data_IF_432334368378
#
_entry.id   IF_432334368378
#
_cell.length_a   1.000
_cell.length_b   1.000
_cell.length_c   1.000
_cell.angle_alpha   90.00
_cell.angle_beta   90.00
_cell.angle_gamma   90.00
#
_symmetry.space_group_name_H-M   'P 1'
#
loop_
_entity.id
_entity.type
_entity.pdbx_description
1 polymer ?
#
# COMPACT_ATOMS: atom_id res chain seq x y z
N UNK A 1 19.41 -12.06 7.17
CA UNK A 1 20.75 -12.09 6.38
C UNK A 1 20.60 -11.55 5.13
N UNK A 2 21.85 -10.85 4.92
CA UNK A 2 21.54 -10.25 3.60
C UNK A 2 21.47 -10.90 2.42
N UNK A 3 20.74 -11.33 1.62
CA UNK A 3 20.84 -12.15 0.59
C UNK A 3 21.27 -11.19 -0.97
N UNK A 4 21.94 -10.40 -1.21
CA UNK A 4 22.57 -10.01 -2.41
C UNK A 4 22.02 -9.90 -3.88
N UNK A 5 21.95 -11.65 -3.95
CA UNK A 5 21.93 -12.45 -5.12
C UNK A 5 20.28 -12.32 -5.43
N UNK A 6 19.32 -12.35 -4.63
CA UNK A 6 17.85 -12.27 -3.84
C UNK A 6 17.89 -10.60 -4.24
N UNK A 7 18.29 -9.86 -3.92
CA UNK A 7 18.16 -7.84 -3.88
C UNK A 7 18.32 -7.53 -5.56
N UNK A 8 19.33 -8.23 -6.03
CA UNK A 8 19.84 -7.80 -7.74
C UNK A 8 19.09 -8.72 -8.30
N UNK A 9 18.00 -10.08 -8.48
CA UNK A 9 17.25 -10.27 -8.80
C UNK A 9 15.56 -9.37 -8.62
N UNK A 10 15.55 -8.93 -7.73
CA UNK A 10 14.28 -7.74 -7.51
C UNK A 10 14.90 -6.26 -8.48
N UNK A 11 15.83 -5.87 -8.49
CA UNK A 11 16.26 -4.82 -9.16
C UNK A 11 15.84 -5.52 -10.69
N UNK A 12 16.32 -6.28 -11.05
CA UNK A 12 16.41 -6.72 -12.22
C UNK A 12 14.77 -6.77 -12.69
N UNK A 13 14.02 -7.42 -12.03
CA UNK A 13 12.43 -7.46 -12.33
C UNK A 13 11.86 -5.73 -12.38
N UNK A 14 12.02 -5.43 -11.24
CA UNK A 14 11.83 -3.87 -11.49
C UNK A 14 12.28 -2.72 -12.44
N UNK A 15 13.31 -3.26 -12.94
CA UNK A 15 14.68 -2.57 -14.33
C UNK A 15 13.31 -2.92 -15.65
N UNK A 16 13.17 -3.92 -16.03
CA UNK A 16 12.43 -4.83 -16.44
C UNK A 16 10.74 -3.82 -16.80
N UNK A 17 10.37 -4.42 -15.38
CA UNK A 17 9.10 -3.58 -15.69
C UNK A 17 9.30 -2.20 -16.04
N UNK A 18 9.71 -1.56 -15.59
CA UNK A 18 9.38 0.06 -15.90
C UNK A 18 9.73 0.61 -16.81
N UNK A 19 10.97 -0.35 -17.93
CA UNK A 19 11.36 -0.43 -18.57
C UNK A 19 10.71 -0.90 -20.17
N UNK A 20 9.17 -1.33 -19.67
CA UNK A 20 8.34 -2.06 -20.53
C UNK A 20 9.04 -3.04 -21.38
N UNK A 21 9.83 -4.05 -20.48
CA UNK A 21 10.51 -5.33 -21.16
C UNK A 21 9.30 -6.36 -20.98
N UNK A 22 9.04 -6.18 -19.45
CA UNK A 22 7.82 -7.35 -19.02
C UNK A 22 6.79 -6.32 -18.82
N UNK A 23 5.26 -7.35 -18.25
CA UNK A 23 4.74 -7.02 -18.50
C UNK A 23 3.85 -7.28 -16.84
N UNK A 24 3.07 -7.24 -16.41
CA UNK A 24 2.81 -7.05 -15.10
C UNK A 24 2.68 -8.50 -14.58
N UNK A 25 2.23 -9.33 -15.01
CA UNK A 25 1.81 -10.79 -14.49
C UNK A 25 3.24 -11.82 -14.80
N UNK A 26 4.05 -11.36 -15.92
CA UNK A 26 5.34 -11.39 -15.82
C UNK A 26 6.37 -11.06 -15.03
N UNK A 27 5.93 -9.67 -14.47
CA UNK A 27 6.83 -9.18 -13.51
C UNK A 27 6.02 -9.82 -11.83
N UNK A 28 5.26 -10.06 -11.91
CA UNK A 28 4.44 -10.68 -10.20
C UNK A 28 5.66 -12.10 -10.57
N UNK A 29 5.40 -12.59 -11.28
CA UNK A 29 5.90 -14.08 -11.39
C UNK A 29 7.49 -14.32 -10.95
N UNK A 30 8.11 -12.74 -11.41
CA UNK A 30 9.54 -12.43 -11.56
C UNK A 30 9.60 -12.56 -9.66
N UNK A 31 8.88 -11.76 -9.42
CA UNK A 31 8.96 -11.03 -7.68
C UNK A 31 8.65 -12.13 -6.69
N UNK A 32 7.20 -13.01 -7.07
CA UNK A 32 7.17 -13.75 -6.20
C UNK A 32 7.91 -15.55 -6.10
N UNK A 33 8.73 -15.41 -7.30
CA UNK A 33 9.26 -16.72 -7.34
C UNK A 33 10.65 -16.72 -7.06
N UNK A 34 11.22 -15.05 -6.40
CA UNK A 34 12.11 -15.25 -5.12
C UNK A 34 12.14 -15.68 -3.84
N UNK A 35 13.11 -16.82 -3.73
CA UNK A 35 13.14 -17.17 -2.54
C UNK A 35 14.06 -16.98 -1.68
N UNK A 36 14.22 -16.21 -0.72
CA UNK A 36 15.10 -15.64 0.05
C UNK A 36 14.63 -15.09 1.71
N UNK A 37 15.30 -15.49 2.67
CA UNK A 37 15.34 -15.51 4.09
C UNK A 37 15.55 -13.72 4.65
N UNK A 38 15.68 -13.11 3.28
CA UNK A 38 15.84 -11.73 3.54
C UNK A 38 14.84 -10.88 3.77
N UNK A 39 14.32 -10.28 4.91
CA UNK A 39 13.05 -9.47 5.63
C UNK A 39 12.91 -7.91 4.27
N UNK A 40 14.26 -7.67 4.29
CA UNK A 40 14.17 -6.58 3.06
C UNK A 40 13.95 -6.80 1.90
N UNK A 41 14.09 -8.15 1.10
CA UNK A 41 13.31 -8.53 0.30
C UNK A 41 11.87 -9.01 0.17
N UNK A 42 11.38 -9.52 1.48
CA UNK A 42 10.08 -10.12 1.55
C UNK A 42 9.34 -8.62 1.56
N UNK A 43 9.89 -7.45 2.44
CA UNK A 43 8.95 -6.26 2.53
C UNK A 43 9.05 -5.71 1.29
N UNK A 44 10.19 -5.43 0.84
CA UNK A 44 9.74 -5.17 -0.60
C UNK A 44 8.92 -5.24 -1.57
N UNK A 45 8.84 -7.10 -1.37
CA UNK A 45 7.90 -7.74 -2.75
C UNK A 45 6.64 -7.10 -2.67
N UNK A 46 5.96 -7.42 -1.31
CA UNK A 46 4.98 -6.79 -0.27
C UNK A 46 4.57 -5.30 -0.95
N UNK A 47 5.50 -4.48 -0.68
CA UNK A 47 5.37 -2.86 -1.58
C UNK A 47 4.89 -3.11 -2.41
N UNK A 48 5.75 -3.20 -3.37
CA UNK A 48 5.90 -3.31 -5.02
C UNK A 48 4.31 -4.20 -5.47
N UNK A 49 4.17 -5.43 -4.63
CA UNK A 49 2.48 -5.82 -5.11
C UNK A 49 1.63 -4.57 -4.95
N UNK A 50 1.12 -3.19 -4.47
CA UNK A 50 0.25 -2.53 -4.35
C UNK A 50 0.57 -1.32 -5.61
N UNK A 51 1.66 -1.79 -6.58
CA UNK A 51 1.86 -0.66 -7.48
C UNK A 51 1.68 -1.12 -8.56
N UNK A 52 0.90 -2.43 -8.70
CA UNK A 52 0.73 -3.06 -10.12
C UNK A 52 -0.77 -3.78 -9.97
N UNK A 53 -1.40 -4.24 -10.82
CA UNK A 53 -2.55 -4.87 -10.92
C UNK A 53 -2.32 -6.48 -11.57
N UNK A 54 -2.64 -7.15 -10.69
CA UNK A 54 -2.41 -8.89 -10.61
C UNK A 54 -3.26 -9.48 -11.22
N UNK A 55 -4.84 -8.84 -11.27
CA UNK A 55 -5.58 -9.48 -12.09
C UNK A 55 -5.98 -9.23 -14.18
N UNK A 56 -5.31 -7.87 -13.75
CA UNK A 56 -5.21 -7.87 -15.18
C UNK A 56 -3.77 -7.17 -16.26
N UNK A 57 -3.52 -8.31 -17.04
CA UNK A 57 -2.03 -7.92 -17.48
C UNK A 57 -1.97 -6.40 -18.19
N UNK A 58 -0.97 -5.75 -18.06
CA UNK A 58 -0.62 -4.23 -18.54
C UNK A 58 1.02 -4.21 -18.42
N UNK A 59 1.55 -3.18 -19.09
CA UNK A 59 2.67 -2.35 -18.84
C UNK A 59 2.46 -1.51 -18.01
N UNK A 60 3.68 -0.93 -17.28
CA UNK A 60 3.93 -0.08 -16.13
C UNK A 60 2.95 0.90 -16.32
N UNK A 61 1.86 0.87 -15.28
CA UNK A 61 1.14 2.45 -14.78
C UNK A 61 1.42 2.82 -13.85
N UNK A 62 2.14 4.29 -13.52
CA UNK A 62 2.37 4.49 -12.43
C UNK A 62 2.43 6.59 -12.31
N UNK A 63 2.06 6.73 -11.13
CA UNK A 63 2.54 7.99 -11.44
C UNK A 63 3.82 8.37 -10.64
N UNK A 64 4.49 9.92 -10.82
CA UNK A 64 5.72 10.52 -10.34
C UNK A 64 6.20 9.76 -9.14
N UNK A 65 5.09 9.78 -8.12
CA UNK A 65 5.12 9.76 -6.89
C UNK A 65 5.48 8.29 -6.28
N UNK A 66 4.79 7.06 -7.12
CA UNK A 66 5.27 5.96 -7.31
C UNK A 66 6.33 5.64 -7.86
N UNK A 67 6.78 6.17 -8.91
CA UNK A 67 8.32 6.08 -9.69
C UNK A 67 9.03 6.51 -8.67
N UNK A 68 9.06 7.44 -8.22
CA UNK A 68 9.95 8.16 -7.20
C UNK A 68 10.34 6.98 -5.87
N UNK A 69 9.06 6.15 -5.47
CA UNK A 69 9.32 5.40 -4.37
C UNK A 69 10.21 4.10 -4.99
N UNK A 70 9.58 3.65 -5.91
CA UNK A 70 10.23 2.41 -5.96
C UNK A 70 11.94 2.59 -6.76
N UNK A 71 11.71 4.12 -7.21
CA UNK A 71 13.40 4.41 -7.49
C UNK A 71 14.11 4.40 -5.88
N UNK A 72 13.67 5.00 -4.66
CA UNK A 72 14.00 4.44 -3.56
C UNK A 72 14.31 3.44 -2.84
N UNK A 73 12.95 2.40 -3.64
CA UNK A 73 13.42 1.11 -3.28
C UNK A 73 14.20 0.42 -3.87
N UNK A 74 14.84 0.63 -4.90
CA UNK A 74 16.03 0.11 -5.98
C UNK A 74 17.21 0.91 -5.26
N UNK A 75 17.47 1.97 -4.66
CA UNK A 75 18.53 2.24 -3.78
C UNK A 75 18.73 1.56 -2.06
N UNK A 76 17.67 0.93 -1.59
CA UNK A 76 17.22 0.44 -0.60
C UNK A 76 17.97 -0.90 -1.01
N UNK A 77 17.51 -1.84 -2.14
CA UNK A 77 18.06 -2.79 -2.51
C UNK A 77 19.61 -2.90 -2.61
N UNK A 78 20.11 -1.88 -3.26
CA UNK A 78 21.52 -1.99 -3.70
C UNK A 78 22.25 -1.60 -2.25
N UNK A 79 21.07 -1.47 -1.24
CA UNK A 79 22.26 -1.26 0.04
C UNK A 79 22.65 -2.21 0.81
N UNK A 80 23.50 -2.41 2.01
CA UNK A 80 23.22 -3.33 3.31
C UNK A 80 22.37 -2.99 4.32
N UNK A 81 21.65 -2.34 4.26
CA UNK A 81 20.44 -1.75 4.77
C UNK A 81 19.18 -3.17 5.37
N UNK A 82 18.93 -3.25 6.19
CA UNK A 82 18.07 -3.96 6.40
C UNK A 82 16.80 -3.11 7.17
N UNK A 83 15.41 -4.05 6.82
CA UNK A 83 14.41 -3.02 6.52
C UNK A 83 14.42 -3.51 8.10
N UNK A 84 14.09 -3.12 9.40
CA UNK A 84 12.94 -3.52 10.86
C UNK A 84 11.82 -2.54 10.30
N UNK A 85 10.91 -3.73 10.79
CA UNK A 85 9.56 -3.26 10.93
C UNK A 85 9.14 -2.67 12.62
N UNK A 86 8.49 -1.79 12.73
CA UNK A 86 8.49 -1.68 13.87
C UNK A 86 6.88 -1.06 14.24
N UNK A 87 5.91 -2.29 14.91
CA UNK A 87 4.64 -1.54 14.96
C UNK A 87 3.94 -0.80 16.18
N UNK A 88 4.15 0.42 16.10
CA UNK A 88 3.35 0.90 17.54
C UNK A 88 1.81 1.13 17.02
N UNK A 89 1.47 0.60 17.84
CA UNK A 89 -0.64 0.86 18.10
C UNK A 89 -0.54 1.77 18.93
N UNK A 90 -1.48 2.63 18.25
CA UNK A 90 -2.01 4.41 18.65
C UNK A 90 -3.38 3.84 18.42
N UNK A 91 -3.97 4.15 19.50
CA UNK A 91 -5.58 3.95 19.67
C UNK A 91 -6.26 5.80 18.95
N UNK A 92 -7.51 6.22 18.55
CA UNK A 92 -7.74 7.54 18.35
C UNK A 92 -8.59 7.52 18.25
N UNK A 93 -10.09 8.68 17.84
CA UNK A 93 -10.78 9.03 18.01
C UNK A 93 -12.30 7.97 17.37
N UNK A 94 -11.39 7.97 15.74
CA UNK A 94 -12.07 7.14 14.91
C UNK A 94 -12.00 5.65 15.09
N UNK A 95 -11.39 4.86 15.94
CA UNK A 95 -11.62 3.96 16.37
C UNK A 95 -12.55 3.62 17.58
N UNK A 96 -12.91 4.93 18.60
CA UNK A 96 -13.84 4.89 19.69
C UNK A 96 -15.08 4.93 18.26
N UNK A 97 -15.27 5.84 17.76
CA UNK A 97 -16.43 6.09 16.90
C UNK A 97 -16.61 4.48 15.89
N UNK A 98 -15.82 3.87 15.62
CA UNK A 98 -16.06 2.83 14.63
C UNK A 98 -16.66 1.62 15.40
N UNK A 99 -15.99 1.10 17.05
CA UNK A 99 -16.91 1.01 17.64
C UNK A 99 -18.06 1.19 18.10
N UNK A 100 -18.54 2.31 18.48
CA UNK A 100 -19.97 2.75 19.00
C UNK A 100 -20.71 2.24 17.25
N UNK A 101 -20.25 2.93 16.43
CA UNK A 101 -21.00 2.43 15.05
C UNK A 101 -21.43 1.02 14.92
N UNK A 102 -20.70 -0.04 15.42
CA UNK A 102 -20.32 -1.69 15.29
C UNK A 102 -21.56 -1.74 15.98
N UNK A 103 -21.46 -1.35 17.14
CA UNK A 103 -22.28 -1.92 18.61
C UNK A 103 -23.35 -1.69 18.15
N UNK A 104 -23.77 -0.22 18.03
CA UNK A 104 -25.15 -0.04 17.52
C UNK A 104 -25.60 -0.55 16.16
N UNK A 105 -24.95 -1.00 15.12
CA UNK A 105 -25.77 -1.82 13.92
C UNK A 105 -25.71 -3.52 14.82
N UNK A 106 -24.73 -3.87 15.54
CA UNK A 106 -25.60 -5.06 16.10
C UNK A 106 -26.24 -4.75 17.03
N UNK A 107 -26.98 -3.89 17.99
CA UNK A 107 -27.74 -3.70 18.94
C UNK A 107 -29.22 -3.79 17.81
N UNK A 108 -29.50 -3.02 16.98
CA UNK A 108 -30.44 -2.57 16.22
C UNK A 108 -30.90 -4.51 15.35
N UNK A 109 -29.32 -5.12 15.02
CA UNK A 109 -29.92 -6.10 14.37
C UNK A 109 -29.99 -7.09 14.67
N UNK A 110 -29.93 -7.61 16.48
CA UNK A 110 -30.23 -8.37 17.15
C UNK A 110 -31.87 -8.08 18.05
N UNK A 111 -32.10 -6.62 17.75
CA UNK A 111 -33.44 -6.27 18.02
C UNK A 111 -34.26 -6.22 17.16
N UNK A 112 -34.23 -6.44 15.51
CA UNK A 112 -35.32 -6.34 14.51
C UNK A 112 -35.44 -7.51 13.82
N UNK A 113 -34.29 -8.70 13.78
CA UNK A 113 -33.69 -9.51 13.57
C UNK A 113 -33.36 -9.80 12.05
N UNK A 114 -32.85 -11.32 11.49
CA UNK A 114 -32.03 -11.27 10.75
C UNK A 114 -33.29 -11.64 8.84
N UNK A 115 -33.24 -10.74 8.32
CA UNK A 115 -33.74 -10.44 6.70
C UNK A 115 -33.30 -8.98 6.27
N UNK A 116 -34.34 -9.32 5.10
CA UNK A 116 -33.18 -8.23 3.83
C UNK A 116 -33.37 -6.28 4.04
N UNK A 117 -34.14 -6.01 5.23
CA UNK A 117 -34.34 -5.12 5.67
C UNK A 117 -32.90 -4.61 6.62
N UNK A 118 -32.12 -5.25 6.85
CA UNK A 118 -31.11 -5.46 7.31
C UNK A 118 -29.91 -4.24 6.21
N UNK A 119 -30.02 -4.46 4.79
CA UNK A 119 -29.38 -4.05 4.19
C UNK A 119 -29.64 -2.95 3.86
N UNK A 120 -30.26 -2.34 4.59
CA UNK A 120 -31.19 -0.83 4.29
C UNK A 120 -30.71 -0.12 5.57
N UNK A 121 -30.72 -0.93 6.64
CA UNK A 121 -29.88 -0.58 8.32
C UNK A 121 -28.43 -0.37 7.86
N UNK A 122 -27.95 -0.91 7.01
CA UNK A 122 -26.45 -1.36 6.57
C UNK A 122 -25.76 -0.10 6.07
N UNK A 123 -26.84 0.98 4.90
CA UNK A 123 -26.26 1.79 4.75
C UNK A 123 -25.75 3.06 5.55
N UNK A 124 -26.18 3.17 6.75
CA UNK A 124 -25.83 4.51 7.26
C UNK A 124 -24.81 4.14 8.07
N UNK A 125 -24.09 3.12 8.45
CA UNK A 125 -23.04 2.14 9.43
C UNK A 125 -22.28 2.09 7.95
N UNK A 126 -22.46 1.88 6.77
CA UNK A 126 -21.46 2.43 5.62
C UNK A 126 -20.74 3.78 5.21
N UNK A 127 -21.93 4.58 5.29
CA UNK A 127 -21.43 5.59 5.11
C UNK A 127 -20.38 6.24 6.19
N UNK A 128 -21.12 5.92 7.56
CA UNK A 128 -19.98 6.05 8.85
C UNK A 128 -18.53 5.70 8.65
N UNK A 129 -18.46 4.04 8.11
CA UNK A 129 -17.72 3.59 8.04
C UNK A 129 -16.20 3.92 6.87
N UNK A 130 -17.43 4.64 5.73
CA UNK A 130 -16.40 5.29 4.94
C UNK A 130 -16.03 6.86 5.00
N UNK A 131 -16.78 7.28 5.83
CA UNK A 131 -16.29 8.36 6.44
C UNK A 131 -14.98 8.63 7.24
N UNK A 132 -14.56 7.51 8.02
CA UNK A 132 -14.15 7.12 9.01
C UNK A 132 -12.97 6.58 7.72
N UNK A 133 -12.65 6.04 6.84
CA UNK A 133 -11.81 6.08 5.76
C UNK A 133 -11.48 6.95 4.85
N UNK A 134 -11.96 8.29 4.63
CA UNK A 134 -11.79 9.57 4.03
C UNK A 134 -11.06 9.96 4.59
N UNK A 135 -11.21 10.00 6.20
CA UNK A 135 -11.14 11.00 7.40
C UNK A 135 -9.25 10.55 7.53
N UNK A 136 -9.01 8.98 7.84
CA UNK A 136 -7.87 8.36 7.73
C UNK A 136 -6.79 9.00 6.62
N UNK A 137 -7.42 9.09 5.52
CA UNK A 137 -6.85 9.32 4.34
C UNK A 137 -6.34 10.72 4.01
N UNK A 138 -7.57 11.89 4.26
CA UNK A 138 -7.09 12.86 4.74
C UNK A 138 -6.05 13.54 5.80
N UNK A 139 -5.70 12.61 6.80
CA UNK A 139 -4.66 12.43 8.29
C UNK A 139 -3.64 11.38 7.78
N UNK A 140 -3.02 11.56 6.96
CA UNK A 140 -1.88 10.64 6.74
C UNK A 140 -0.74 10.70 7.99
N UNK A 141 -1.02 11.75 8.49
CA UNK A 141 0.20 12.17 9.31
C UNK A 141 0.44 11.17 10.90
N UNK A 142 -1.22 10.97 11.60
CA UNK A 142 -1.50 9.93 11.82
C UNK A 142 -0.98 8.58 11.85
N UNK A 143 -1.32 8.16 10.42
CA UNK A 143 -0.87 7.03 10.17
C UNK A 143 -0.46 6.78 9.14
N UNK A 144 0.26 7.08 8.53
CA UNK A 144 1.62 7.08 7.26
C UNK A 144 2.91 7.36 8.55
N UNK A 145 3.83 7.10 7.87
CA UNK A 145 4.94 7.52 7.84
C UNK A 145 5.31 9.40 7.38
N UNK A 146 5.57 10.14 8.55
CA UNK A 146 5.72 11.60 8.74
C UNK A 146 6.25 12.45 7.11
N UNK A 147 6.61 11.45 5.75
CA UNK A 147 7.07 11.97 5.10
C UNK A 147 7.21 10.50 3.59
N UNK A 148 5.71 10.08 3.43
CA UNK A 148 6.00 9.29 2.24
C UNK A 148 6.60 9.65 0.95
N UNK A 149 7.15 11.15 0.78
CA UNK A 149 8.18 11.71 -0.09
C UNK A 149 9.73 10.92 -0.01
N UNK A 150 9.58 10.39 1.85
CA UNK A 150 10.83 9.94 1.92
C UNK A 150 11.16 8.23 2.31
N UNK A 151 9.74 7.76 2.37
CA UNK A 151 9.59 6.51 2.46
C UNK A 151 10.34 5.89 1.42
N UNK A 152 11.35 4.27 1.75
CA UNK A 152 11.35 3.60 3.08
C UNK A 152 12.33 4.42 4.24
N UNK A 153 12.98 5.40 3.59
CA UNK A 153 13.57 6.05 4.41
C UNK A 153 13.02 6.65 5.45
N UNK A 154 14.06 7.50 6.76
CA UNK A 154 13.66 8.20 7.78
C UNK A 154 13.60 9.58 7.48
N UNK A 155 15.32 10.01 6.48
CA UNK A 155 15.88 11.11 6.43
C UNK A 155 16.17 11.59 4.79
N UNK A 156 15.88 12.23 4.53
CA UNK A 156 17.36 12.73 2.87
C UNK A 156 18.48 13.02 3.99
N UNK A 157 19.15 13.01 4.86
CA UNK A 157 20.15 12.84 4.90
C UNK A 157 20.88 11.30 5.07
N UNK A 158 20.16 10.35 5.21
CA UNK A 158 19.82 8.37 4.86
C UNK A 158 20.46 8.83 2.97
N UNK A 159 19.38 8.98 2.72
CA UNK A 159 19.12 8.89 1.18
C UNK A 159 20.38 9.49 0.40
N UNK A 160 20.97 10.46 0.80
CA UNK A 160 22.34 11.10 0.47
C UNK A 160 23.21 10.46 0.70
N UNK A 161 23.46 9.86 1.73
CA UNK A 161 24.81 8.80 2.56
C UNK A 161 24.52 7.88 1.50
N UNK A 162 23.49 7.07 1.21
CA UNK A 162 23.38 6.13 0.21
C UNK A 162 23.71 6.34 -1.28
N UNK A 163 23.46 7.12 -1.53
CA UNK A 163 23.44 7.67 -2.69
C UNK A 163 25.26 8.06 -2.94
N UNK A 164 25.83 8.56 -2.04
CA UNK A 164 27.36 8.44 -1.79
C UNK A 164 28.36 7.66 -2.10
N UNK A 165 27.16 6.82 -0.99
CA UNK A 165 28.29 5.03 -1.04
C UNK A 165 27.90 4.20 -2.21
N UNK A 166 27.10 4.38 -3.40
CA UNK A 166 26.60 3.91 -4.07
C UNK A 166 26.35 4.73 -5.21
N UNK A 167 27.56 5.20 -5.87
CA UNK A 167 27.91 5.94 -7.31
C UNK A 167 27.20 5.34 -8.47
N UNK A 168 27.25 4.27 -8.65
CA UNK A 168 26.32 3.06 -9.70
C UNK A 168 25.13 3.40 -9.82
N UNK A 169 24.37 3.86 -8.87
CA UNK A 169 22.50 4.17 -8.37
C UNK A 169 22.87 5.11 -9.54
N UNK A 170 21.74 4.73 -10.64
CA UNK A 170 21.33 6.21 -11.16
C UNK A 170 20.00 6.07 -11.47
N UNK A 171 19.23 7.35 -11.18
CA UNK A 171 18.09 7.26 -10.70
C UNK A 171 16.99 7.37 -12.38
N UNK A 172 16.27 6.65 -12.41
CA UNK A 172 15.65 6.73 -13.46
C UNK A 172 15.00 7.91 -14.42
N UNK A 173 14.68 8.19 -14.92
CA UNK A 173 14.39 9.48 -15.05
C UNK A 173 12.48 8.70 -15.53
N UNK A 174 11.83 9.86 -14.76
CA UNK A 174 10.01 9.19 -15.22
C UNK A 174 9.55 9.54 -16.47
N UNK A 175 9.12 8.87 -16.90
CA UNK A 175 8.41 8.99 -18.59
C UNK A 175 6.64 9.19 -18.32
N UNK A 176 6.64 10.36 -18.55
CA UNK A 176 5.04 10.95 -18.90
C UNK A 176 4.37 9.95 -19.13
N UNK A 177 4.59 8.94 -20.63
CA UNK A 177 3.59 8.39 -21.15
C UNK A 177 3.39 7.10 -20.07
N UNK A 178 4.26 6.46 -18.85
CA UNK A 178 3.72 5.61 -18.30
C UNK A 178 2.52 6.40 -17.06
N UNK A 179 2.74 7.57 -16.76
CA UNK A 179 1.49 8.08 -15.83
C UNK A 179 0.13 8.34 -16.82
N UNK A 180 0.24 8.46 -17.97
CA UNK A 180 -0.68 8.54 -19.27
C UNK A 180 -1.63 7.18 -19.55
N UNK A 181 -0.74 6.49 -19.15
CA UNK A 181 -1.52 5.25 -19.44
C UNK A 181 -2.95 4.58 -18.17
N UNK A 182 -3.63 3.60 -18.54
CA UNK A 182 -4.63 3.21 -18.37
C UNK A 182 -4.53 1.76 -17.92
N UNK A 183 -5.18 1.37 -16.96
CA UNK A 183 -5.20 -0.30 -16.74
C UNK A 183 -6.57 -0.52 -17.26
N UNK A 184 -7.95 0.37 -17.05
CA UNK A 184 -8.82 -0.02 -17.72
C UNK A 184 -9.28 0.66 -18.46
N UNK A 185 -10.20 0.58 -19.13
CA UNK A 185 -11.29 1.78 -20.14
C UNK A 185 -12.12 1.89 -19.22
N UNK A 186 -12.39 3.74 -19.76
CA UNK A 186 -13.35 4.74 -18.73
C UNK A 186 -14.61 4.16 -18.04
N UNK A 187 -15.28 3.24 -18.98
CA UNK A 187 -16.51 2.86 -18.60
C UNK A 187 -16.21 2.02 -17.57
N UNK A 188 -15.55 0.94 -17.68
CA UNK A 188 -14.99 -0.53 -16.52
C UNK A 188 -14.52 0.44 -15.50
N UNK A 189 -13.61 1.48 -15.02
CA UNK A 189 -13.19 2.08 -14.59
C UNK A 189 -14.26 2.96 -13.06
N UNK A 190 -15.48 3.55 -14.45
CA UNK A 190 -16.64 4.22 -14.21
C UNK A 190 -17.42 2.64 -13.51
N UNK A 191 -17.72 1.77 -13.61
CA UNK A 191 -18.37 0.50 -13.22
C UNK A 191 -17.90 0.00 -11.79
N UNK A 192 -16.46 0.00 -11.84
CA UNK A 192 -15.80 -0.76 -10.61
C UNK A 192 -15.60 -0.12 -9.57
N UNK A 193 -15.74 1.53 -9.86
CA UNK A 193 -16.05 2.31 -8.62
C UNK A 193 -17.11 2.71 -7.71
N UNK A 194 -18.49 2.45 -8.66
CA UNK A 194 -19.63 2.38 -7.96
C UNK A 194 -19.70 0.93 -7.55
N UNK A 195 -19.57 0.14 -7.94
CA UNK A 195 -19.63 -0.99 -7.30
C UNK A 195 -18.22 -1.27 -6.10
N UNK A 196 -17.39 -0.83 -6.11
CA UNK A 196 -16.78 -0.98 -4.61
C UNK A 196 -17.29 0.16 -3.90
N UNK A 197 -17.75 1.71 -4.36
CA UNK A 197 -19.03 2.14 -3.16
C UNK A 197 -20.20 1.41 -2.76
N UNK A 198 -20.95 0.94 -3.72
CA UNK A 198 -21.80 -0.13 -3.36
C UNK A 198 -21.59 -1.24 -1.90
N UNK A 199 -20.66 -1.77 -2.37
CA UNK A 199 -19.93 -2.46 -1.17
C UNK A 199 -19.23 -1.82 -0.14
N UNK A 200 -18.29 -0.94 -0.44
CA UNK A 200 -17.99 -0.36 1.01
C UNK A 200 -19.55 0.06 1.94
N UNK A 201 -20.68 0.47 1.40
CA UNK A 201 -21.51 1.21 2.04
C UNK A 201 -22.08 -0.26 2.97
N UNK A 202 -22.46 -1.39 1.55
CA UNK A 202 -23.50 -2.59 2.03
C UNK A 202 -22.49 -3.47 3.24
N UNK A 203 -20.96 -3.65 3.15
CA UNK A 203 -20.03 -4.26 4.26
C UNK A 203 -19.65 -3.22 5.10
N UNK A 204 -19.97 -1.99 5.00
CA UNK A 204 -19.59 -0.79 6.11
C UNK A 204 -19.54 -1.29 7.59
N UNK A 205 -20.95 -1.90 7.79
CA UNK A 205 -21.08 -2.58 9.29
C UNK A 205 -20.04 -3.40 9.84
N UNK A 206 -19.43 -4.37 8.99
CA UNK A 206 -18.08 -5.32 9.07
C UNK A 206 -16.72 -4.27 9.10
N UNK A 207 -16.63 -3.35 8.01
CA UNK A 207 -15.52 -2.58 8.36
C UNK A 207 -15.40 -1.77 9.40
N UNK A 208 -16.62 -1.38 9.79
CA UNK A 208 -16.41 -1.11 11.64
C UNK A 208 -15.90 -1.55 12.42
N UNK A 209 -16.10 -2.70 12.16
CA UNK A 209 -15.68 -3.98 12.77
C UNK A 209 -14.01 -4.05 13.41
N UNK A 210 -13.45 -4.10 11.96
CA UNK A 210 -12.05 -4.24 11.54
C UNK A 210 -11.30 -2.26 12.37
N UNK A 211 -12.15 -1.37 11.85
CA UNK A 211 -11.71 -0.01 12.35
C UNK A 211 -11.83 0.42 13.31
N UNK A 212 -12.57 -0.53 13.97
CA UNK A 212 -12.37 -0.14 15.53
C UNK A 212 -11.32 -0.84 16.47
N UNK A 213 -10.74 -1.81 15.44
CA UNK A 213 -9.41 -2.49 16.12
C UNK A 213 -7.95 -1.71 15.92
N UNK A 214 -7.38 -1.15 16.84
CA UNK A 214 -6.39 -0.45 16.71
C UNK A 214 -5.21 -1.27 15.48
N UNK A 215 -5.14 -0.38 14.19
CA UNK A 215 -4.30 -0.68 13.77
C UNK A 215 -2.89 -0.51 14.11
N UNK A 216 -1.96 -1.25 13.58
CA UNK A 216 -0.08 -0.90 13.77
C UNK A 216 -0.01 0.44 13.15
N UNK A 217 -0.21 1.50 13.66
CA UNK A 217 -0.18 2.89 13.37
C UNK A 217 0.97 3.34 12.30
N UNK A 218 2.57 2.56 12.59
CA UNK A 218 3.35 3.06 12.14
C UNK A 218 4.17 1.56 11.87
N UNK A 219 4.62 1.82 10.78
CA UNK A 219 6.17 1.03 10.33
C UNK A 219 7.32 1.38 10.33
N UNK A 220 7.72 1.63 10.90
CA UNK A 220 9.40 2.81 11.01
C UNK A 220 10.34 1.86 10.62
N UNK A 221 10.46 2.00 9.37
CA UNK A 221 12.18 1.74 8.44
C UNK A 221 13.07 2.15 9.04
N UNK A 222 13.73 1.31 10.52
CA UNK A 222 14.52 2.07 10.86
C UNK A 222 15.74 1.11 10.10
N UNK A 223 16.59 1.73 9.35
CA UNK A 223 17.83 1.25 8.34
C UNK A 223 19.04 0.83 9.62
N UNK A 224 19.49 -0.16 10.19
CA UNK A 224 20.45 -0.59 11.25
C UNK A 224 21.66 -0.11 10.03
N UNK A 225 22.13 0.55 11.11
CA UNK A 225 23.74 1.18 10.68
C UNK A 225 24.29 0.12 10.06
N UNK A 226 25.37 -0.24 8.65
CA UNK A 226 25.97 -0.77 8.73
C UNK A 226 27.30 -0.78 9.52
#
# INVERSE_FOLDING_TARGET
>A
MIDRKAREKVIDAIDCFLNDRTDAFEFDDQIWNIDSEDETVAYVVQVLWFHYDDCTNHKAVLQKTEWDLIQRIRLLLMSDAEVVESSESRWSWDHALACIGFLSFLAIALSVGWGWHLLIVAIPFGLISMGITRYRERHPVEYLPSDFALYPFDSFSQIRTLKRRFPDFSKQKYREEVGRRRIHSRPVEGFLSIYSITLQILFGPLALLFQGISSPARETVSLTRP
#
